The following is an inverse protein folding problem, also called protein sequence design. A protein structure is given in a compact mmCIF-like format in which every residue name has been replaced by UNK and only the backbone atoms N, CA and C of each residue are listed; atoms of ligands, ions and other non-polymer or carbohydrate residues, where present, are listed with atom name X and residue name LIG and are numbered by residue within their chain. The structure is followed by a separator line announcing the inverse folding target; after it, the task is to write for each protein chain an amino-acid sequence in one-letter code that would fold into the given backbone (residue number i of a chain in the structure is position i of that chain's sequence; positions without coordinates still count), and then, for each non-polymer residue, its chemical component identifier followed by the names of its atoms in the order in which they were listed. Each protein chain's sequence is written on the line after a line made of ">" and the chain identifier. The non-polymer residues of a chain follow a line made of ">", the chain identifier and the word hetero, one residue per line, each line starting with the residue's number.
data_IF_339816170038
#
_entry.id   IF_339816170038
#
_cell.length_a   1.000
_cell.length_b   1.000
_cell.length_c   1.000
_cell.angle_alpha   90.00
_cell.angle_beta   90.00
_cell.angle_gamma   90.00
#
_symmetry.space_group_name_H-M   'P 1'
#
loop_
_entity.id
_entity.type
_entity.pdbx_description
1 polymer ?
#
# COMPACT_ATOMS: atom_id res chain seq x y z
N UNK A 1 6.20 -68.52 16.08
CA UNK A 1 5.11 -66.91 16.17
C UNK A 1 6.12 -65.40 16.91
N UNK A 2 5.95 -64.55 16.29
CA UNK A 2 5.97 -63.64 17.14
C UNK A 2 7.65 -62.59 17.19
N UNK A 3 8.06 -62.15 15.97
CA UNK A 3 8.31 -61.20 15.61
C UNK A 3 9.38 -60.42 16.75
N UNK A 4 10.23 -59.75 16.81
CA UNK A 4 10.83 -58.47 16.85
C UNK A 4 12.20 -58.56 15.90
N UNK A 5 11.68 -56.84 15.27
CA UNK A 5 12.89 -56.32 14.89
C UNK A 5 12.85 -55.12 13.99
N UNK A 6 13.00 -54.27 14.10
CA UNK A 6 13.14 -52.49 13.51
C UNK A 6 14.08 -52.54 12.60
N UNK A 7 14.44 -51.48 11.93
CA UNK A 7 15.08 -50.66 11.30
C UNK A 7 15.59 -50.88 9.75
N UNK A 8 15.84 -49.72 9.05
CA UNK A 8 16.76 -49.67 8.03
C UNK A 8 16.44 -50.37 6.65
N UNK A 9 16.55 -49.35 5.63
CA UNK A 9 17.47 -48.39 4.72
C UNK A 9 17.32 -47.69 3.92
N UNK A 10 17.16 -46.79 3.90
CA UNK A 10 16.73 -45.98 2.28
C UNK A 10 17.47 -45.86 1.57
N UNK A 11 17.51 -47.01 0.56
CA UNK A 11 18.41 -46.95 -0.83
C UNK A 11 17.84 -47.33 -2.21
N UNK A 12 16.09 -47.53 -2.08
CA UNK A 12 15.55 -47.63 -3.22
C UNK A 12 14.42 -46.34 -4.03
N UNK A 13 15.13 -45.33 -4.12
CA UNK A 13 14.43 -44.79 -4.64
C UNK A 13 15.43 -43.42 -5.60
N UNK A 14 15.88 -44.27 -5.93
CA UNK A 14 17.33 -43.19 -7.01
C UNK A 14 17.64 -43.98 -7.77
N UNK A 15 16.76 -44.05 -9.03
CA UNK A 15 17.15 -44.80 -10.18
C UNK A 15 16.15 -45.14 -10.53
N UNK A 16 15.73 -44.43 -12.27
CA UNK A 16 14.42 -44.65 -13.14
C UNK A 16 13.50 -44.05 -12.94
N UNK A 17 13.74 -42.64 -13.45
CA UNK A 17 12.53 -42.21 -14.74
C UNK A 17 12.96 -41.17 -15.22
N UNK A 18 14.42 -41.38 -16.24
CA UNK A 18 14.50 -40.09 -17.46
C UNK A 18 13.83 -41.05 -18.51
N UNK A 19 13.10 -40.95 -19.05
CA UNK A 19 12.40 -41.11 -20.45
C UNK A 19 11.02 -40.80 -20.47
N UNK A 20 10.33 -39.53 -20.34
CA UNK A 20 8.99 -39.57 -21.53
C UNK A 20 9.06 -37.73 -21.24
N UNK A 21 9.69 -36.93 -22.22
CA UNK A 21 9.44 -35.79 -22.27
C UNK A 21 8.38 -35.65 -23.73
N UNK A 22 7.52 -34.89 -23.17
CA UNK A 22 6.13 -34.14 -24.47
C UNK A 22 4.83 -34.73 -23.68
N UNK A 23 3.76 -33.62 -23.73
CA UNK A 23 2.28 -34.02 -23.35
C UNK A 23 1.83 -33.97 -21.85
N UNK A 24 1.92 -33.24 -20.97
CA UNK A 24 1.09 -32.74 -19.96
C UNK A 24 1.84 -31.26 -19.11
N UNK A 25 2.83 -31.22 -19.26
CA UNK A 25 3.78 -30.20 -18.72
C UNK A 25 2.83 -28.85 -18.98
N UNK A 26 1.88 -28.96 -19.30
CA UNK A 26 0.91 -27.44 -19.89
C UNK A 26 0.13 -26.83 -18.23
N UNK A 27 0.08 -27.63 -17.20
CA UNK A 27 -0.96 -27.25 -16.39
C UNK A 27 -0.18 -26.32 -15.64
N UNK A 28 1.18 -26.77 -15.31
CA UNK A 28 1.74 -25.91 -14.29
C UNK A 28 2.29 -24.25 -14.86
N UNK A 29 2.53 -23.81 -15.95
CA UNK A 29 2.56 -22.57 -16.20
C UNK A 29 1.49 -21.85 -15.63
N UNK A 30 0.03 -21.42 -15.49
CA UNK A 30 -0.72 -20.88 -14.95
C UNK A 30 -1.03 -20.31 -13.73
N UNK A 31 -0.09 -20.50 -12.54
CA UNK A 31 0.01 -19.98 -11.65
C UNK A 31 1.37 -19.21 -11.46
N UNK A 32 1.86 -18.67 -12.38
CA UNK A 32 3.53 -17.38 -12.09
C UNK A 32 3.24 -16.39 -12.50
N UNK A 33 1.91 -15.76 -13.33
CA UNK A 33 1.62 -14.32 -12.87
C UNK A 33 1.50 -13.19 -12.25
N UNK A 34 1.67 -14.14 -11.11
CA UNK A 34 1.16 -13.14 -9.83
C UNK A 34 2.20 -11.70 -10.11
N UNK A 35 1.53 -10.89 -10.08
CA UNK A 35 2.14 -9.13 -9.60
C UNK A 35 2.95 -9.09 -10.24
N UNK A 36 3.30 -8.57 -11.70
CA UNK A 36 4.28 -7.81 -12.49
C UNK A 36 3.81 -5.97 -12.16
N UNK A 37 3.95 -5.83 -10.91
CA UNK A 37 3.96 -4.19 -10.87
C UNK A 37 4.79 -3.39 -12.15
N UNK A 38 3.94 -2.94 -13.06
CA UNK A 38 4.41 -2.20 -14.27
C UNK A 38 5.57 -1.41 -13.74
N UNK A 39 6.96 -2.18 -14.25
CA UNK A 39 8.10 -1.30 -14.29
C UNK A 39 8.09 0.29 -15.00
N UNK A 40 6.97 0.82 -15.03
CA UNK A 40 6.68 2.17 -15.85
C UNK A 40 6.07 3.19 -14.53
N UNK A 41 7.11 4.36 -13.99
CA UNK A 41 6.80 4.81 -13.35
C UNK A 41 5.59 5.97 -13.70
N UNK A 42 5.27 6.04 -14.79
CA UNK A 42 4.16 7.40 -15.66
C UNK A 42 3.05 6.07 -16.19
N UNK A 43 2.49 5.48 -15.61
CA UNK A 43 1.55 4.87 -16.68
C UNK A 43 0.44 5.73 -16.33
N UNK A 44 -0.49 6.62 -17.16
CA UNK A 44 -1.88 7.67 -16.85
C UNK A 44 -2.86 7.01 -16.34
N UNK A 45 -3.19 7.18 -15.23
CA UNK A 45 -4.61 6.31 -14.60
C UNK A 45 -5.40 7.68 -14.24
N UNK A 46 -6.57 7.05 -14.70
CA UNK A 46 -8.14 7.89 -13.99
C UNK A 46 -8.24 8.05 -12.70
N UNK A 47 -8.91 8.90 -12.40
CA UNK A 47 -9.13 9.15 -10.83
C UNK A 47 -10.79 8.38 -10.88
N UNK A 48 -10.87 7.90 -10.26
CA UNK A 48 -12.15 7.67 -9.31
C UNK A 48 -13.00 8.52 -8.77
N UNK A 49 -14.22 9.07 -9.84
CA UNK A 49 -15.30 10.29 -9.21
C UNK A 49 -15.80 9.85 -8.04
N UNK A 50 -16.00 8.68 -7.38
CA UNK A 50 -16.61 8.34 -5.81
C UNK A 50 -15.63 8.81 -5.01
N UNK A 51 -14.15 8.39 -5.09
CA UNK A 51 -12.95 8.09 -3.64
C UNK A 51 -12.62 9.44 -4.00
N UNK A 52 -12.28 9.91 -5.50
CA UNK A 52 -11.55 10.62 -5.68
C UNK A 52 -9.83 10.12 -6.12
N UNK A 53 -10.18 8.95 -5.90
CA UNK A 53 -8.57 8.32 -5.95
C UNK A 53 -8.21 8.17 -7.02
N UNK A 54 -6.75 8.09 -7.37
CA UNK A 54 -5.98 7.81 -8.55
C UNK A 54 -6.01 6.11 -8.84
N UNK A 55 -7.07 5.78 -10.27
CA UNK A 55 -6.97 4.37 -10.05
C UNK A 55 -5.97 3.83 -10.64
N UNK A 56 -4.93 3.61 -9.79
CA UNK A 56 -3.51 2.77 -10.04
C UNK A 56 -3.34 1.45 -9.13
N UNK A 57 -2.61 0.45 -9.51
CA UNK A 57 -2.97 -0.67 -8.60
C UNK A 57 -2.46 -0.26 -7.48
N UNK A 58 -3.27 -0.83 -6.41
CA UNK A 58 -3.39 -0.99 -5.07
C UNK A 58 -4.91 0.07 -4.65
N UNK A 59 -5.05 1.35 -5.57
CA UNK A 59 -6.29 1.78 -5.45
C UNK A 59 -8.10 1.37 -4.28
N UNK A 60 -8.05 0.41 -4.95
CA UNK A 60 -9.86 -0.54 -4.10
C UNK A 60 -8.81 -0.94 -3.06
N UNK A 61 -8.10 -1.24 -2.26
CA UNK A 61 -7.51 -1.67 -1.21
C UNK A 61 -7.46 -0.18 -0.55
N UNK A 62 -7.02 0.34 -0.53
CA UNK A 62 -6.88 2.17 -0.22
C UNK A 62 -8.48 2.60 -0.19
N UNK A 63 -9.15 2.55 -1.31
CA UNK A 63 -10.57 2.88 -1.23
C UNK A 63 -11.27 2.12 -0.02
N UNK A 64 -11.30 0.89 0.01
CA UNK A 64 -11.97 -0.38 1.09
C UNK A 64 -11.47 0.17 2.51
N UNK A 65 -10.21 0.45 2.87
CA UNK A 65 -9.71 0.87 3.99
C UNK A 65 -10.04 2.24 4.50
N UNK A 66 -9.82 3.06 3.80
CA UNK A 66 -10.28 4.61 4.11
C UNK A 66 -11.43 5.28 3.80
N UNK A 67 -12.07 4.40 3.22
CA UNK A 67 -13.74 5.43 3.34
C UNK A 67 -14.83 4.84 3.55
N UNK A 68 -14.06 4.04 4.67
CA UNK A 68 -15.10 3.62 5.71
C UNK A 68 -15.99 4.41 6.84
N UNK A 69 -15.02 5.17 7.53
CA UNK A 69 -15.81 6.24 8.00
C UNK A 69 -15.71 7.93 7.81
N UNK A 70 -15.16 8.15 6.41
CA UNK A 70 -15.51 9.44 5.67
C UNK A 70 -15.17 9.02 4.20
N UNK A 71 -15.17 10.28 3.46
CA UNK A 71 -14.85 9.99 2.37
C UNK A 71 -13.46 10.24 1.84
N UNK A 72 -13.01 9.32 1.24
CA UNK A 72 -11.39 9.02 0.57
C UNK A 72 -11.15 10.33 0.03
N UNK A 73 -12.28 11.17 -0.31
CA UNK A 73 -11.46 12.85 -0.90
C UNK A 73 -10.42 13.30 0.03
N UNK A 74 -10.48 12.95 1.41
CA UNK A 74 -9.50 13.50 2.15
C UNK A 74 -7.94 12.95 2.07
N UNK A 75 -7.45 11.67 1.08
CA UNK A 75 -6.70 11.35 0.95
C UNK A 75 -6.14 11.79 -0.55
N UNK A 76 -6.91 12.59 -1.14
CA UNK A 76 -6.48 13.17 -2.60
C UNK A 76 -6.24 15.05 -1.91
N UNK A 77 -6.74 15.48 -1.00
CA UNK A 77 -6.25 16.36 -0.59
C UNK A 77 -5.26 16.71 0.22
N UNK A 78 -4.42 15.59 0.64
CA UNK A 78 -3.47 15.40 1.37
C UNK A 78 -2.38 14.77 0.82
N UNK A 79 -0.82 15.07 1.34
CA UNK A 79 0.23 14.29 0.97
C UNK A 79 1.18 14.18 1.97
N UNK A 80 2.24 13.32 1.91
CA UNK A 80 3.16 12.46 2.85
C UNK A 80 3.75 11.72 2.21
N UNK A 81 5.17 11.65 3.21
CA UNK A 81 6.06 10.50 2.70
C UNK A 81 5.35 9.39 3.65
N UNK A 82 6.24 7.96 3.42
CA UNK A 82 5.28 7.17 3.47
C UNK A 82 5.57 6.67 5.01
N UNK A 83 6.42 7.52 5.74
CA UNK A 83 6.44 7.36 7.68
C UNK A 83 5.10 8.34 8.00
N UNK A 84 5.33 9.94 7.39
CA UNK A 84 3.63 10.63 7.60
C UNK A 84 2.72 9.71 7.68
N UNK A 85 2.71 8.91 6.59
CA UNK A 85 1.53 7.99 6.14
C UNK A 85 1.07 7.02 7.25
N UNK A 86 2.14 6.40 7.43
CA UNK A 86 2.03 5.57 8.47
C UNK A 86 2.19 6.31 10.25
N UNK A 87 2.03 7.13 10.23
CA UNK A 87 2.21 7.79 11.00
C UNK A 87 0.46 8.27 11.41
N UNK A 88 0.10 8.83 10.41
CA UNK A 88 -1.45 9.44 9.92
C UNK A 88 -2.37 8.01 9.88
N UNK A 89 -2.32 7.13 10.05
CA UNK A 89 -2.70 6.05 9.86
C UNK A 89 -3.14 5.24 11.01
N UNK A 90 -1.53 5.38 12.25
CA UNK A 90 -1.71 4.55 13.06
C UNK A 90 -2.27 5.32 13.96
N UNK A 91 -2.27 6.76 14.01
CA UNK A 91 -3.15 7.63 14.69
C UNK A 91 -4.67 7.44 14.11
N UNK A 92 -5.04 6.83 13.46
CA UNK A 92 -6.62 6.49 12.97
C UNK A 92 -6.78 5.15 14.20
N UNK A 93 -5.79 4.32 14.40
CA UNK A 93 -6.09 3.15 14.54
C UNK A 93 -6.17 2.91 16.18
N UNK A 94 -4.80 3.89 16.83
CA UNK A 94 -5.31 4.30 18.22
C UNK A 94 -5.74 5.05 18.94
N UNK A 95 -7.03 6.05 17.97
CA UNK A 95 -7.72 7.39 18.85
C UNK A 95 -8.82 7.27 17.88
N UNK A 96 -9.18 6.67 16.59
CA UNK A 96 -10.47 7.08 15.63
C UNK A 96 -10.87 5.65 15.41
N UNK A 97 -10.06 4.85 15.91
CA UNK A 97 -11.16 3.16 15.81
C UNK A 97 -10.82 2.90 14.58
N UNK A 98 -10.00 3.15 13.55
CA UNK A 98 -9.75 2.75 12.84
C UNK A 98 -8.90 1.05 13.15
N UNK A 99 -9.57 -0.36 12.30
CA UNK A 99 -9.11 -1.53 12.77
C UNK A 99 -7.24 -1.83 12.34
N UNK A 100 -6.45 -2.47 12.68
CA UNK A 100 -5.47 -2.91 12.10
C UNK A 100 -5.38 -2.91 11.03
N UNK A 101 -4.56 -2.85 10.08
CA UNK A 101 -4.53 -3.06 8.55
C UNK A 101 -4.12 -4.35 8.22
N UNK A 102 -3.25 -5.11 9.15
CA UNK A 102 -3.02 -6.43 9.29
C UNK A 102 -1.32 -6.42 7.79
N UNK A 103 -2.05 -7.66 7.13
CA UNK A 103 -1.18 -7.44 5.87
C UNK A 103 -0.79 -6.66 5.09
N UNK A 104 -2.11 -5.61 5.16
CA UNK A 104 -2.31 -4.20 4.22
C UNK A 104 -1.58 -3.37 4.35
N UNK A 105 -0.91 -3.28 5.59
CA UNK A 105 0.02 -2.05 5.83
C UNK A 105 1.05 -1.82 4.79
N UNK A 106 1.57 -2.30 4.35
CA UNK A 106 2.09 -1.98 3.39
C UNK A 106 2.06 -1.64 1.92
N UNK A 107 1.14 -2.68 1.54
CA UNK A 107 0.43 -2.16 0.09
C UNK A 107 -0.51 -0.88 0.24
N UNK A 108 -0.78 -0.63 1.27
CA UNK A 108 -1.46 0.48 1.61
C UNK A 108 -0.63 1.59 1.55
N UNK A 109 0.40 1.61 2.08
CA UNK A 109 1.56 2.79 2.28
C UNK A 109 2.30 2.99 1.08
N UNK A 110 2.43 1.58 0.05
CA UNK A 110 3.16 1.57 -1.36
C UNK A 110 2.36 2.99 -2.26
N UNK A 111 1.20 2.56 -2.40
CA UNK A 111 -0.05 3.70 -2.97
C UNK A 111 0.31 4.68 -2.35
N UNK A 112 -0.26 5.06 -1.20
CA UNK A 112 0.24 6.35 -0.63
C UNK A 112 1.33 7.16 -0.96
N UNK A 113 1.98 6.76 -0.58
CA UNK A 113 3.76 7.20 -1.10
C UNK A 113 4.01 7.37 -2.44
N UNK A 114 3.56 6.43 -3.25
CA UNK A 114 3.54 6.42 -4.88
C UNK A 114 2.72 7.32 -5.38
N UNK A 115 1.57 7.68 -5.05
CA UNK A 115 0.84 8.69 -6.14
C UNK A 115 0.41 9.81 -4.95
N UNK A 116 0.38 9.56 -3.68
CA UNK A 116 0.07 10.90 -2.58
C UNK A 116 1.64 11.04 -1.99
N UNK A 117 2.66 11.24 -2.52
CA UNK A 117 3.51 12.03 -1.98
C UNK A 117 3.70 13.62 -1.56
N UNK A 118 4.22 13.97 -0.59
CA UNK A 118 4.86 15.38 -0.60
C UNK A 118 5.47 15.68 -1.67
N UNK A 119 5.39 16.26 -2.57
CA UNK A 119 6.21 17.13 -3.72
C UNK A 119 7.10 18.26 -3.15
N UNK A 120 7.34 18.52 -1.69
CA UNK A 120 7.83 19.54 -1.38
C UNK A 120 7.63 21.16 -1.91
N UNK A 121 6.69 21.45 -0.80
CA UNK A 121 6.10 22.58 -1.52
C UNK A 121 7.12 23.85 -0.78
N UNK A 122 7.93 24.70 -2.33
CA UNK A 122 8.65 26.15 -1.01
C UNK A 122 7.82 26.90 -0.81
N UNK A 123 7.97 27.00 0.88
CA UNK A 123 6.42 27.72 1.04
C UNK A 123 7.06 28.96 1.17
N UNK A 124 8.71 29.79 0.98
CA UNK A 124 8.69 30.97 0.16
C UNK A 124 8.08 31.63 -0.73
N UNK A 125 8.04 30.48 -1.62
CA UNK A 125 7.04 30.60 -3.02
C UNK A 125 5.66 31.01 -3.01
N UNK A 126 5.24 30.05 -2.46
CA UNK A 126 3.71 29.56 -2.28
C UNK A 126 2.92 30.33 -0.77
N UNK A 127 3.77 31.22 0.03
CA UNK A 127 2.69 31.35 1.38
C UNK A 127 2.61 32.85 0.83
N UNK A 128 1.16 33.31 1.73
CA UNK A 128 0.93 34.47 1.29
C UNK A 128 1.88 35.64 2.24
N UNK A 129 2.08 36.73 1.63
CA UNK A 129 2.95 37.99 1.99
C UNK A 129 2.07 38.10 3.22
N UNK A 130 2.90 38.61 4.75
CA UNK A 130 2.64 39.06 5.71
C UNK A 130 2.06 39.99 5.69
N UNK A 131 0.99 39.84 6.45
CA UNK A 131 -0.07 41.03 6.12
C UNK A 131 0.69 42.40 6.47
N UNK A 132 -0.25 43.60 5.83
CA UNK A 132 0.80 44.94 6.54
C UNK A 132 0.23 45.20 7.81
N UNK A 133 1.24 45.57 8.44
CA UNK A 133 0.98 46.21 9.40
C UNK A 133 0.26 47.20 10.15
N UNK A 134 -0.53 47.91 9.20
CA UNK A 134 -1.68 48.96 9.36
C UNK A 134 -2.73 48.34 9.27
N UNK A 135 -3.00 46.75 8.67
CA UNK A 135 -4.00 46.36 8.70
C UNK A 135 -3.95 45.22 9.72
N UNK A 136 -3.27 45.33 10.71
CA UNK A 136 -3.22 44.56 12.09
C UNK A 136 -4.12 44.95 12.67
N UNK A 137 -5.12 43.38 13.48
CA UNK A 137 -6.02 43.97 14.41
C UNK A 137 -5.45 44.83 15.94
N UNK A 138 -5.89 45.33 16.38
CA UNK A 138 -5.22 46.63 17.79
C UNK A 138 -5.06 44.88 18.77
N UNK A 139 -3.91 45.13 19.18
CA UNK A 139 -3.30 44.24 20.42
C UNK A 139 -4.21 43.85 21.46
N UNK A 140 -4.67 42.66 21.98
CA UNK A 140 -5.70 42.47 22.93
C UNK A 140 -4.91 43.18 24.26
N UNK A 141 -6.21 43.69 24.94
CA UNK A 141 -5.55 44.56 26.34
C UNK A 141 -5.94 43.33 27.38
N UNK A 142 -4.12 43.57 28.22
CA UNK A 142 -4.52 42.61 29.54
C UNK A 142 -5.69 42.80 30.06
N UNK A 143 -5.92 41.54 30.72
CA UNK A 143 -7.32 41.20 31.94
C UNK A 143 -6.72 41.07 32.86
#
# INVERSE_FOLDING_TARGET
>A
MCDHLTQHNKRSYRKDIMRAALVCSLLTSMLVHADEVPDNPKAFYGVDKSSGLIMAPGWELVKGQCNACHTSLIVAQNSGTRDQWRETIQWMVDTQGLWDLSDTWDPVLDYLSTYYQDKGIDMNKYRRKPIDSALMPPMPREQ
#
